data_IF_811348341915
#
_entry.id   IF_811348341915
#
_cell.length_a   1.000
_cell.length_b   1.000
_cell.length_c   1.000
_cell.angle_alpha   90.00
_cell.angle_beta   90.00
_cell.angle_gamma   90.00
#
_symmetry.space_group_name_H-M   'P 1'
#
loop_
_entity.id
_entity.type
_entity.pdbx_description
1 polymer ?
#
# COMPACT_ATOMS: atom_id res chain seq x y z
N UNK A 1 -7.63 3.66 -15.60
CA UNK A 1 -6.59 4.10 -14.48
C UNK A 1 -5.41 3.82 -14.64
N UNK A 2 -4.72 4.56 -14.54
CA UNK A 2 -3.33 4.73 -14.91
C UNK A 2 -2.35 3.72 -13.68
N UNK A 3 -2.14 2.71 -14.12
CA UNK A 3 -1.52 1.27 -13.11
C UNK A 3 -0.48 1.85 -12.73
N UNK A 4 0.39 2.03 -13.77
CA UNK A 4 1.83 2.40 -13.76
C UNK A 4 2.37 3.45 -12.85
N UNK A 5 1.26 4.85 -12.95
CA UNK A 5 1.33 5.66 -11.73
C UNK A 5 1.11 5.42 -10.52
N UNK A 6 0.07 4.46 -10.36
CA UNK A 6 -0.21 4.10 -8.87
C UNK A 6 0.60 3.28 -8.11
N UNK A 7 1.29 2.64 -9.02
CA UNK A 7 2.72 1.83 -8.59
C UNK A 7 3.83 2.26 -7.94
N UNK A 8 3.69 3.41 -9.06
CA UNK A 8 4.97 4.38 -8.95
C UNK A 8 4.98 5.08 -7.27
N UNK A 9 3.41 5.91 -7.53
CA UNK A 9 3.24 6.56 -5.96
C UNK A 9 3.46 5.45 -4.68
N UNK A 10 2.87 4.17 -4.77
CA UNK A 10 3.39 3.28 -3.56
C UNK A 10 4.68 2.97 -3.33
N UNK A 11 5.35 2.93 -4.60
CA UNK A 11 6.71 2.75 -4.59
C UNK A 11 7.46 3.88 -4.14
N UNK A 12 7.30 4.71 -4.16
CA UNK A 12 7.60 6.83 -3.42
C UNK A 12 7.19 5.87 -1.60
N UNK A 13 6.10 5.35 -1.46
CA UNK A 13 5.59 5.13 -0.37
C UNK A 13 6.62 4.35 0.64
N UNK A 14 6.83 3.26 -0.33
CA UNK A 14 7.65 1.85 0.41
C UNK A 14 9.36 2.53 0.43
N UNK A 15 9.89 3.23 -0.64
CA UNK A 15 11.27 3.80 -0.52
C UNK A 15 11.26 4.68 0.72
N UNK A 16 10.29 5.33 1.44
CA UNK A 16 10.46 5.95 2.72
C UNK A 16 10.53 4.84 3.85
N UNK A 17 10.09 3.83 3.65
CA UNK A 17 9.52 2.54 5.17
C UNK A 17 11.21 1.95 5.29
N UNK A 18 11.36 1.96 3.90
CA UNK A 18 12.51 0.24 3.41
C UNK A 18 13.65 0.59 2.67
N UNK A 19 14.64 0.85 2.98
CA UNK A 19 15.66 0.57 1.26
C UNK A 19 15.61 -1.05 1.05
N UNK A 20 15.56 -0.89 -0.50
CA UNK A 20 15.70 -1.86 -1.72
C UNK A 20 13.95 -2.95 -1.10
N UNK A 21 13.26 -2.35 -0.81
CA UNK A 21 11.54 -2.85 -0.86
C UNK A 21 11.86 -4.01 -2.19
N UNK A 22 11.33 -5.70 -2.23
CA UNK A 22 10.89 -6.39 -2.87
C UNK A 22 9.35 -6.10 -3.49
N UNK A 23 8.61 -5.95 -3.74
CA UNK A 23 7.30 -5.11 -4.41
C UNK A 23 6.79 -6.15 -5.42
N UNK A 24 5.50 -6.65 -4.75
CA UNK A 24 5.06 -7.42 -5.20
C UNK A 24 3.18 -6.43 -5.50
N UNK A 25 3.21 -6.03 -6.89
CA UNK A 25 2.55 -5.64 -7.25
C UNK A 25 0.51 -6.73 -7.72
N UNK A 26 -0.19 -6.10 -6.92
CA UNK A 26 -1.88 -6.89 -7.36
C UNK A 26 -2.75 -5.94 -7.48
N UNK A 27 -3.04 -5.91 -8.60
CA UNK A 27 -4.34 -5.20 -9.67
C UNK A 27 -5.70 -5.45 -8.54
N UNK A 28 -6.18 -4.51 -8.05
CA UNK A 28 -7.66 -4.21 -7.22
C UNK A 28 -8.38 -4.81 -8.53
N UNK A 29 -9.77 -5.79 -8.02
CA UNK A 29 -11.15 -6.13 -8.60
C UNK A 29 -11.45 -4.15 -8.99
N UNK A 30 -12.55 -4.70 -9.77
CA UNK A 30 -13.77 -3.80 -9.90
C UNK A 30 -13.33 -1.96 -10.06
N UNK A 31 -11.82 -1.87 -10.86
CA UNK A 31 -10.74 -0.45 -10.96
C UNK A 31 -10.70 -0.05 -9.38
N UNK A 32 -10.22 -0.73 -8.42
CA UNK A 32 -10.42 0.24 -7.09
C UNK A 32 -9.11 0.48 -6.90
N UNK A 33 -8.06 0.53 -7.75
CA UNK A 33 -6.47 0.85 -7.31
C UNK A 33 -5.71 -0.49 -7.61
N UNK A 34 -4.30 -0.65 -6.78
CA UNK A 34 -3.38 -1.30 -7.02
C UNK A 34 -2.88 -1.37 -5.47
N UNK A 35 -2.59 -2.99 -5.07
CA UNK A 35 -2.24 -3.43 -4.08
C UNK A 35 -1.13 -3.75 -3.90
N UNK A 36 0.17 -2.68 -3.50
CA UNK A 36 1.67 -3.02 -3.49
C UNK A 36 1.94 -3.86 -2.16
N UNK A 37 2.18 -4.69 -2.18
CA UNK A 37 2.65 -5.98 -1.08
C UNK A 37 4.06 -6.01 -0.98
N UNK A 38 4.68 -5.75 -0.06
CA UNK A 38 6.76 -6.08 0.34
C UNK A 38 6.67 -7.58 0.44
N UNK A 39 6.99 -8.34 -0.32
CA UNK A 39 7.06 -9.84 -0.04
C UNK A 39 8.45 -10.29 0.59
N UNK A 40 8.95 -9.53 1.90
CA UNK A 40 9.60 -10.07 2.88
C UNK A 40 8.71 -10.23 4.59
N UNK A 41 8.83 -11.10 5.08
CA UNK A 41 8.44 -10.92 6.43
C UNK A 41 8.19 -10.23 7.35
N UNK A 42 7.62 -9.74 7.40
CA UNK A 42 7.03 -8.14 8.32
C UNK A 42 6.78 -7.08 7.66
N UNK A 43 6.62 -7.70 6.12
CA UNK A 43 6.61 -6.65 5.14
C UNK A 43 5.55 -6.13 5.07
N UNK A 44 4.81 -4.96 5.24
CA UNK A 44 3.47 -4.16 5.00
C UNK A 44 2.79 -4.50 3.59
N UNK A 45 1.98 -4.29 3.66
CA UNK A 45 0.81 -3.77 1.90
C UNK A 45 0.74 -2.55 2.27
N UNK A 46 0.41 -1.65 0.73
CA UNK A 46 -0.19 -0.30 0.42
C UNK A 46 -0.83 -0.36 -0.65
N UNK A 47 -2.58 -0.17 -0.31
CA UNK A 47 -3.82 0.01 -1.39
C UNK A 47 -3.80 1.37 -1.30
N UNK A 48 -3.76 1.77 -2.74
CA UNK A 48 -3.36 2.69 -3.73
C UNK A 48 -4.97 2.92 -4.69
N UNK A 49 -5.32 3.94 -3.82
CA UNK A 49 -7.08 4.31 -5.11
C UNK A 49 -6.66 5.21 -6.12
N UNK A 50 -7.64 5.41 -7.64
CA UNK A 50 -6.79 5.99 -8.61
C UNK A 50 -7.30 7.43 -8.13
N UNK A 51 -7.40 8.19 -7.05
CA UNK A 51 -7.40 9.33 -6.62
C UNK A 51 -6.18 9.61 -6.00
N UNK A 52 -5.31 8.83 -5.92
CA UNK A 52 -4.08 8.82 -5.18
C UNK A 52 -4.51 8.75 -3.53
N UNK A 53 -5.49 8.85 -2.87
CA UNK A 53 -5.31 8.05 -1.77
C UNK A 53 -4.57 6.34 -1.13
N UNK A 54 -4.07 6.42 -0.31
CA UNK A 54 -3.45 5.22 0.51
C UNK A 54 -3.91 4.74 1.59
N UNK A 55 -3.89 3.16 1.44
CA UNK A 55 -3.86 2.35 3.10
C UNK A 55 -2.52 1.97 3.27
N UNK A 56 -1.68 2.21 3.99
CA UNK A 56 -0.87 0.79 4.94
C UNK A 56 -1.31 -0.11 5.59
N UNK A 57 -1.24 -1.47 5.37
CA UNK A 57 -1.76 -2.34 6.34
C UNK A 57 -0.53 -3.20 6.64
N UNK A 58 -0.30 -3.32 8.21
CA UNK A 58 0.69 -4.32 8.90
C UNK A 58 0.85 -5.66 8.08
N UNK A 59 1.50 -6.47 8.50
CA UNK A 59 2.39 -7.43 8.22
C UNK A 59 1.33 -9.22 8.98
N UNK A 60 0.87 -8.37 9.51
CA UNK A 60 -0.33 -9.27 10.71
C UNK A 60 -1.48 -9.35 9.93
N UNK A 61 -1.59 -8.51 9.13
CA UNK A 61 -3.10 -8.56 8.80
C UNK A 61 -3.15 -9.05 7.10
N UNK A 62 -4.25 -9.99 6.49
CA UNK A 62 -3.94 -10.38 5.21
C UNK A 62 -4.51 -9.70 4.61
N UNK A 63 -4.38 -9.87 3.09
CA UNK A 63 -4.46 -9.32 1.75
C UNK A 63 -6.37 -8.62 1.52
N UNK A 64 -7.13 -9.99 1.99
CA UNK A 64 -9.08 -9.99 2.56
C UNK A 64 -8.89 -8.71 3.28
N UNK A 65 -8.63 -8.93 4.89
CA UNK A 65 -9.04 -7.88 5.65
C UNK A 65 -8.14 -6.23 5.29
N UNK A 66 -7.23 -6.11 4.21
CA UNK A 66 -6.92 -4.77 4.39
C UNK A 66 -7.26 -4.59 3.11
N UNK A 67 -7.95 -5.11 2.19
CA UNK A 67 -9.00 -4.72 1.11
C UNK A 67 -10.12 -4.61 1.28
N UNK A 68 -11.06 -5.05 2.30
CA UNK A 68 -11.75 -4.69 2.75
C UNK A 68 -12.60 -3.57 3.67
N UNK A 69 -11.21 -3.56 4.10
CA UNK A 69 -10.81 -1.53 5.17
C UNK A 69 -11.06 -1.09 3.98
N UNK A 70 -9.97 -1.28 2.99
CA UNK A 70 -10.20 0.15 1.55
C UNK A 70 -11.11 -0.18 1.27
N UNK A 71 -12.15 -0.89 0.40
CA UNK A 71 -13.60 -0.48 0.51
C UNK A 71 -14.22 0.33 1.01
N UNK A 72 -14.47 -0.14 2.60
CA UNK A 72 -15.03 0.50 3.59
C UNK A 72 -14.41 2.00 3.61
N UNK A 73 -13.87 2.73 2.46
CA UNK A 73 -12.97 4.40 2.64
C UNK A 73 -11.87 4.44 3.40
N UNK A 74 -11.68 3.05 4.04
CA UNK A 74 -9.95 3.79 5.66
C UNK A 74 -8.62 3.86 4.75
N UNK A 75 -8.36 5.30 4.72
CA UNK A 75 -7.26 5.67 4.28
C UNK A 75 -5.85 6.26 5.56
N UNK A 76 -4.71 5.88 5.05
CA UNK A 76 -3.56 6.32 6.26
C UNK A 76 -3.22 7.86 5.65
N UNK A 77 -3.07 8.55 6.70
CA UNK A 77 -2.70 9.84 6.27
C UNK A 77 -1.45 9.86 5.66
N UNK A 78 -0.84 10.60 4.76
CA UNK A 78 0.53 10.83 3.97
C UNK A 78 1.76 11.14 5.15
N UNK A 79 1.42 11.77 6.37
CA UNK A 79 2.12 11.80 7.17
C UNK A 79 2.11 10.59 7.76
N UNK A 80 1.45 9.44 8.24
CA UNK A 80 2.02 8.44 8.81
C UNK A 80 3.23 7.58 7.66
N UNK A 81 3.09 7.61 6.65
CA UNK A 81 4.78 7.00 5.69
C UNK A 81 5.42 7.85 5.65
N UNK A 82 5.25 8.98 6.48
CA UNK A 82 6.80 9.60 6.83
C UNK A 82 7.13 9.33 8.13
N UNK A 83 6.54 8.97 9.11
CA UNK A 83 6.92 9.06 10.72
C UNK A 83 7.05 7.27 10.86
N UNK A 84 6.94 6.06 9.97
CA UNK A 84 7.20 5.25 10.31
C UNK A 84 9.16 4.52 10.84
N UNK A 85 9.06 5.43 12.28
CA UNK A 85 10.32 5.24 13.32
C UNK A 85 9.82 3.85 13.31
N UNK A 86 11.23 2.98 13.05
CA UNK A 86 10.81 1.85 13.77
C UNK A 86 11.14 1.89 15.22
N UNK A 87 10.25 1.42 16.00
CA UNK A 87 10.42 1.55 17.55
C UNK A 87 10.60 0.02 17.43
#
# INVERSE_FOLDING_TARGET
MDIDRLVDFAKAYFAKLTQDPVLKVIELPDGLGVCVAHAVRGGGKIYVAPDESALFVGSVLDFNAGLEAFRDGLRTPAEKFEKFERG
#
